data_IF_284849700694
#
_entry.id   IF_284849700694
#
_cell.length_a   1.000
_cell.length_b   1.000
_cell.length_c   1.000
_cell.angle_alpha   90.00
_cell.angle_beta   90.00
_cell.angle_gamma   90.00
#
_symmetry.space_group_name_H-M   'P 1'
#
loop_
_entity.id
_entity.type
_entity.pdbx_description
1 polymer ?
#
# COMPACT_ATOMS: atom_id res chain seq x y z
N UNK A 1 18.91 0.31 -10.52
CA UNK A 1 17.79 1.26 -11.24
C UNK A 1 17.08 2.24 -9.47
N UNK A 2 17.04 3.19 -10.89
CA UNK A 2 16.25 4.44 -9.27
C UNK A 2 14.68 4.31 -9.41
N UNK A 3 14.24 4.40 -8.59
CA UNK A 3 12.88 4.63 -8.51
C UNK A 3 12.28 5.72 -9.61
N UNK A 4 12.89 6.53 -10.15
CA UNK A 4 12.75 7.50 -10.82
C UNK A 4 12.07 6.68 -12.14
N UNK A 5 12.27 5.43 -12.72
CA UNK A 5 11.57 4.66 -13.84
C UNK A 5 10.18 4.12 -14.09
N UNK A 6 9.48 4.28 -12.69
CA UNK A 6 8.21 3.62 -13.05
C UNK A 6 7.25 4.78 -13.36
N UNK A 7 6.30 4.62 -14.70
CA UNK A 7 5.46 5.53 -15.01
C UNK A 7 4.20 5.67 -13.80
N UNK A 8 4.07 4.53 -13.66
CA UNK A 8 2.79 4.47 -12.58
C UNK A 8 3.13 3.58 -11.61
N UNK A 9 2.30 3.76 -10.25
CA UNK A 9 2.02 2.34 -9.65
C UNK A 9 0.50 2.77 -8.80
N UNK A 10 -0.22 1.80 -8.90
CA UNK A 10 -1.87 1.78 -7.99
C UNK A 10 -1.47 0.09 -7.13
N UNK A 11 -2.50 0.38 -6.67
CA UNK A 11 -2.60 -0.56 -5.23
C UNK A 11 -4.00 -0.83 -4.56
N UNK A 12 -4.33 -1.67 -4.38
CA UNK A 12 -5.47 -1.82 -3.31
C UNK A 12 -4.84 -3.43 -2.03
N UNK A 13 -4.72 -2.60 -1.17
CA UNK A 13 -4.55 -3.95 -0.19
C UNK A 13 -5.63 -4.13 0.81
N UNK A 14 -5.86 -5.29 1.01
CA UNK A 14 -6.92 -5.81 1.67
C UNK A 14 -6.56 -6.93 3.08
N UNK A 15 -6.87 -6.71 4.11
CA UNK A 15 -6.84 -7.54 5.31
C UNK A 15 -8.33 -8.45 5.87
N UNK A 16 -8.07 -9.65 6.05
CA UNK A 16 -9.53 -10.79 6.92
C UNK A 16 -9.38 -9.97 8.24
N UNK A 17 -8.63 -9.67 9.08
CA UNK A 17 -8.57 -9.48 10.02
C UNK A 17 -7.11 -8.63 10.90
N UNK A 18 -7.13 -8.84 12.45
CA UNK A 18 -6.12 -8.08 13.15
C UNK A 18 -5.96 -9.45 14.25
N UNK A 19 -4.61 -9.56 14.43
CA UNK A 19 -4.00 -10.54 15.57
C UNK A 19 -3.08 -9.71 16.31
N UNK A 20 -3.16 -10.36 17.44
CA UNK A 20 -1.44 -9.47 18.27
C UNK A 20 -0.95 -10.89 18.54
N UNK A 21 0.52 -10.88 18.05
CA UNK A 21 1.19 -11.49 18.35
C UNK A 21 2.31 -10.81 19.55
N UNK A 22 2.50 -12.08 20.25
CA UNK A 22 3.32 -11.74 21.77
C UNK A 22 4.76 -12.18 21.27
N UNK A 23 6.21 -11.92 20.70
CA UNK A 23 7.37 -12.29 21.31
C UNK A 23 7.97 -12.02 22.04
N UNK A 24 8.69 -12.94 23.03
CA UNK A 24 9.32 -12.64 24.03
C UNK A 24 11.28 -13.20 23.16
N UNK A 25 11.39 -12.12 23.14
CA UNK A 25 13.17 -11.67 23.14
C UNK A 25 14.13 -11.89 24.32
N UNK A 26 14.55 -12.72 23.83
CA UNK A 26 16.09 -12.66 24.98
C UNK A 26 17.41 -12.17 24.55
N UNK A 27 17.75 -11.81 25.01
CA UNK A 27 19.41 -10.83 24.94
C UNK A 27 20.49 -11.72 25.35
N UNK A 28 20.81 -12.21 24.25
CA UNK A 28 22.23 -13.13 24.35
C UNK A 28 22.97 -12.58 25.48
N UNK A 29 23.27 -12.45 26.86
CA UNK A 29 24.63 -12.45 27.82
C UNK A 29 23.79 -11.62 28.82
N UNK A 30 22.59 -11.13 28.63
CA UNK A 30 21.49 -10.82 30.09
C UNK A 30 20.44 -11.15 30.52
N UNK A 31 20.23 -11.31 31.39
CA UNK A 31 18.94 -11.83 32.21
C UNK A 31 17.77 -11.05 31.90
N UNK A 32 17.27 -10.30 31.25
CA UNK A 32 16.52 -9.60 30.93
C UNK A 32 15.71 -9.91 29.91
N UNK A 33 14.68 -10.38 29.69
CA UNK A 33 13.66 -10.59 28.42
C UNK A 33 12.29 -9.52 28.27
N UNK A 34 12.67 -9.50 27.13
CA UNK A 34 11.67 -8.19 26.56
C UNK A 34 10.18 -9.06 25.94
N UNK A 35 9.23 -8.56 26.58
CA UNK A 35 8.00 -9.09 25.67
C UNK A 35 7.44 -7.94 24.72
N UNK A 36 7.67 -8.24 23.48
CA UNK A 36 7.10 -7.61 22.41
C UNK A 36 5.86 -7.65 22.19
N UNK A 37 4.96 -7.02 22.36
CA UNK A 37 3.58 -7.41 21.38
C UNK A 37 3.42 -6.63 20.85
N UNK A 38 2.61 -6.80 19.01
CA UNK A 38 2.85 -6.94 17.83
C UNK A 38 1.51 -6.66 17.56
N UNK A 39 0.99 -6.05 16.88
CA UNK A 39 0.14 -6.10 15.59
C UNK A 39 0.19 -6.63 14.41
N UNK A 40 -0.16 -7.61 13.79
CA UNK A 40 -0.40 -8.12 12.88
C UNK A 40 -1.54 -8.17 11.96
N UNK A 41 -1.45 -7.44 10.58
CA UNK A 41 -2.89 -8.28 9.58
C UNK A 41 -2.74 -9.38 9.55
N UNK A 42 -4.31 -10.09 9.60
CA UNK A 42 -4.44 -11.34 9.09
C UNK A 42 -4.66 -11.39 7.55
N UNK A 43 -4.85 -12.82 6.99
CA UNK A 43 -5.37 -13.37 5.51
C UNK A 43 -5.09 -11.48 4.80
N UNK A 44 -3.38 -11.64 4.13
CA UNK A 44 -2.87 -10.18 3.22
C UNK A 44 -3.27 -10.40 1.99
N UNK A 45 -3.71 -9.34 1.66
CA UNK A 45 -4.13 -9.48 -0.26
C UNK A 45 -3.25 -7.96 -1.09
N UNK A 46 -2.58 -8.06 -1.72
CA UNK A 46 -1.94 -6.49 -1.98
C UNK A 46 -2.07 -6.73 -3.53
N UNK A 47 -2.87 -6.46 -4.26
CA UNK A 47 -3.22 -6.00 -5.69
C UNK A 47 -2.22 -4.95 -6.26
N UNK A 48 -1.49 -5.13 -7.06
CA UNK A 48 -0.50 -4.23 -7.30
C UNK A 48 -1.06 -3.79 -8.83
N UNK A 49 -0.76 -2.78 -9.07
CA UNK A 49 -1.45 -2.32 -10.63
C UNK A 49 0.28 -1.51 -11.17
N UNK A 50 0.75 -2.19 -11.93
CA UNK A 50 1.86 -1.74 -12.54
C UNK A 50 2.26 -1.87 -14.10
N UNK A 51 3.51 -1.02 -14.75
CA UNK A 51 4.01 -1.44 -15.93
C UNK A 51 4.58 -2.99 -16.42
N UNK A 52 4.29 -3.16 -17.48
CA UNK A 52 4.15 -4.61 -17.79
C UNK A 52 6.15 -5.34 -17.66
N UNK A 53 6.75 -4.33 -17.74
CA UNK A 53 8.29 -4.70 -17.44
C UNK A 53 8.79 -5.18 -16.22
N UNK A 54 7.45 -5.18 -15.49
CA UNK A 54 7.41 -5.40 -13.99
C UNK A 54 7.32 -6.95 -13.88
N UNK A 55 6.68 -7.40 -14.21
CA UNK A 55 6.00 -8.64 -14.59
C UNK A 55 7.28 -9.83 -14.47
N UNK A 56 8.36 -9.61 -14.92
CA UNK A 56 9.51 -10.48 -14.77
C UNK A 56 10.51 -10.48 -13.46
N UNK A 57 10.10 -9.84 -12.63
CA UNK A 57 10.33 -9.67 -11.11
C UNK A 57 9.89 -10.36 -10.36
N UNK A 58 8.37 -10.41 -10.91
CA UNK A 58 7.68 -11.12 -9.67
C UNK A 58 7.58 -12.76 -10.05
N UNK A 59 7.69 -12.59 -11.36
CA UNK A 59 7.77 -14.20 -11.93
C UNK A 59 9.01 -14.78 -11.26
N UNK A 60 10.47 -14.19 -11.31
CA UNK A 60 11.63 -14.57 -10.44
C UNK A 60 12.18 -13.98 -9.84
N UNK A 61 11.71 -13.38 -8.68
CA UNK A 61 12.27 -12.27 -7.52
C UNK A 61 13.81 -12.83 -6.88
N UNK A 62 14.67 -12.34 -7.43
CA UNK A 62 16.12 -12.31 -6.81
C UNK A 62 16.05 -12.50 -5.41
N UNK A 63 15.07 -12.10 -4.40
CA UNK A 63 14.97 -11.86 -2.95
C UNK A 63 13.51 -12.84 -2.87
N UNK A 64 13.43 -12.96 -1.41
CA UNK A 64 11.90 -13.32 -0.82
C UNK A 64 11.37 -12.39 -0.84
N UNK A 65 10.09 -12.64 -1.06
CA UNK A 65 8.95 -11.17 -1.06
C UNK A 65 8.24 -11.41 0.47
N UNK A 66 8.01 -10.00 0.85
CA UNK A 66 7.60 -9.80 2.00
C UNK A 66 6.54 -8.48 2.02
N UNK A 67 5.45 -8.69 2.97
CA UNK A 67 4.09 -7.66 2.92
C UNK A 67 4.49 -7.34 4.45
N UNK A 68 5.46 -6.45 4.80
CA UNK A 68 5.83 -5.73 5.93
C UNK A 68 7.08 -6.25 6.58
N UNK A 69 7.06 -6.75 7.68
CA UNK A 69 8.38 -7.54 8.57
C UNK A 69 9.22 -8.74 7.39
N UNK A 70 10.16 -8.90 7.89
CA UNK A 70 11.13 -10.20 7.76
C UNK A 70 10.08 -11.10 7.69
N UNK A 71 9.63 -11.10 9.34
CA UNK A 71 8.34 -12.44 8.90
C UNK A 71 7.24 -12.81 8.04
N UNK A 72 6.62 -11.55 7.22
CA UNK A 72 5.44 -11.74 6.68
C UNK A 72 5.65 -12.00 5.45
N UNK A 73 5.96 -13.59 4.98
CA UNK A 73 6.16 -14.15 3.72
C UNK A 73 5.11 -13.98 3.06
N UNK A 74 5.38 -13.50 1.48
CA UNK A 74 4.55 -12.93 0.65
C UNK A 74 4.39 -14.05 -0.99
N UNK A 75 4.25 -14.41 -1.41
CA UNK A 75 4.09 -15.21 -2.10
C UNK A 75 2.93 -14.47 -3.66
N UNK A 76 3.63 -14.62 -4.43
CA UNK A 76 2.67 -13.99 -6.05
C UNK A 76 1.55 -15.44 -5.97
N UNK A 77 0.55 -14.60 -6.02
CA UNK A 77 -0.88 -15.99 -6.28
C UNK A 77 -0.96 -15.71 -7.89
N UNK A 78 -1.22 -14.75 -8.75
CA UNK A 78 -1.54 -14.43 -10.46
C UNK A 78 -0.29 -12.91 -10.95
N UNK A 79 0.04 -13.11 -11.83
CA UNK A 79 0.22 -11.96 -12.97
C UNK A 79 -0.57 -12.07 -14.36
N UNK A 80 -1.42 -11.23 -14.28
CA UNK A 80 -2.13 -11.05 -15.62
C UNK A 80 -2.36 -9.54 -16.00
N UNK A 81 -2.55 -9.25 -17.48
CA UNK A 81 -2.60 -7.96 -18.05
C UNK A 81 -4.07 -7.63 -17.14
N UNK A 82 -4.39 -6.73 -16.81
CA UNK A 82 -5.91 -6.34 -16.89
C UNK A 82 -7.01 -4.89 -17.22
N UNK A 83 -7.52 -4.94 -17.97
CA UNK A 83 -7.99 -3.48 -18.41
C UNK A 83 -9.04 -3.29 -17.15
N UNK A 84 -9.02 -1.83 -17.25
CA UNK A 84 -9.74 -1.12 -16.16
C UNK A 84 -10.47 -0.28 -16.81
N UNK A 85 -11.47 0.17 -16.31
CA UNK A 85 -12.63 0.97 -17.05
C UNK A 85 -12.49 2.24 -16.04
N UNK A 86 -12.40 3.45 -17.01
CA UNK A 86 -12.79 4.78 -16.95
C UNK A 86 -14.68 5.23 -16.00
N UNK A 87 -14.20 4.95 -14.65
CA UNK A 87 -15.93 5.21 -13.72
C UNK A 87 -15.79 6.68 -13.05
N UNK A 88 -16.82 7.31 -13.00
CA UNK A 88 -16.89 8.43 -11.81
C UNK A 88 -18.42 7.64 -10.69
N UNK A 89 -17.97 8.56 -9.70
CA UNK A 89 -18.81 7.95 -8.51
C UNK A 89 -18.60 6.65 -7.75
N UNK A 90 -17.37 6.17 -7.94
CA UNK A 90 -16.95 5.00 -7.33
C UNK A 90 -16.46 4.90 -5.95
N UNK A 91 -16.58 3.95 -5.48
CA UNK A 91 -15.81 3.78 -4.43
C UNK A 91 -14.37 3.44 -4.21
N UNK A 92 -13.44 3.44 -3.46
CA UNK A 92 -12.10 4.09 -3.58
C UNK A 92 -11.76 3.34 -1.80
N UNK A 93 -10.85 2.51 -2.13
CA UNK A 93 -10.30 2.38 -0.35
C UNK A 93 -9.00 0.68 -0.64
N UNK A 94 -8.86 0.35 0.72
CA UNK A 94 -7.46 -0.17 -0.13
C UNK A 94 -6.39 0.67 -0.14
N UNK A 95 -6.06 1.83 0.39
CA UNK A 95 -5.05 2.85 -0.73
C UNK A 95 -4.92 4.10 -0.18
N UNK A 96 -4.12 4.62 0.07
CA UNK A 96 -3.93 6.09 0.53
C UNK A 96 -4.62 6.93 -0.73
N UNK A 97 -4.67 8.05 -0.19
CA UNK A 97 -4.86 9.19 -1.32
C UNK A 97 -4.47 10.25 -1.05
N UNK A 98 -4.04 11.32 -1.62
CA UNK A 98 -4.05 13.17 -1.39
C UNK A 98 -5.50 13.42 -0.59
N UNK A 99 -4.79 14.64 1.00
CA UNK A 99 -6.38 14.83 1.03
C UNK A 99 -7.00 15.70 0.27
N UNK A 100 -6.20 16.53 -0.51
CA UNK A 100 -7.41 17.39 -1.90
C UNK A 100 -8.18 16.10 -2.61
N UNK A 101 -8.25 15.20 -2.56
CA UNK A 101 -9.00 14.39 -2.98
C UNK A 101 -11.37 14.15 -1.99
N UNK A 102 -10.14 15.37 -0.86
CA UNK A 102 -11.85 15.22 -0.26
C UNK A 102 -12.72 13.98 0.41
N UNK A 103 -11.87 12.30 -0.03
CA UNK A 103 -12.36 11.53 0.42
C UNK A 103 -12.38 11.23 2.25
N UNK A 104 -13.43 10.92 2.89
CA UNK A 104 -13.57 10.82 4.54
C UNK A 104 -12.37 9.59 5.15
N UNK A 105 -11.28 9.59 5.78
CA UNK A 105 -10.75 9.10 6.66
C UNK A 105 -9.40 9.12 7.42
N UNK A 106 -8.89 8.21 7.98
CA UNK A 106 -7.76 9.40 8.91
C UNK A 106 -6.48 9.99 8.15
N UNK A 107 -5.98 10.89 8.48
CA UNK A 107 -5.27 12.05 7.78
C UNK A 107 -3.74 11.31 8.24
N UNK A 108 -2.70 11.18 7.70
CA UNK A 108 -1.47 10.97 8.05
C UNK A 108 -1.14 11.98 7.06
N UNK A 109 0.50 12.53 7.73
CA UNK A 109 1.62 13.05 7.09
C UNK A 109 2.87 11.92 7.19
N UNK A 110 2.79 11.78 5.63
CA UNK A 110 3.87 10.75 5.32
C UNK A 110 5.08 11.35 4.17
N UNK A 111 6.27 10.46 4.34
CA UNK A 111 7.71 11.09 3.39
C UNK A 111 7.25 10.93 2.36
N UNK A 112 7.55 11.61 1.53
CA UNK A 112 7.40 11.15 -0.02
C UNK A 112 8.99 11.71 -0.99
N UNK A 113 9.60 11.95 -0.50
CA UNK A 113 11.02 12.32 -1.13
C UNK A 113 11.73 12.23 0.81
N UNK A 114 13.48 11.19 0.62
CA UNK A 114 13.99 11.66 1.54
C UNK A 114 15.45 11.82 0.96
N UNK A 115 16.34 12.48 2.01
CA UNK A 115 17.78 12.82 2.16
C UNK A 115 18.71 11.76 1.81
N UNK A 116 18.53 11.26 0.69
CA UNK A 116 19.34 9.82 -0.29
C UNK A 116 20.63 10.02 0.53
N UNK A 117 21.47 11.41 0.46
CA UNK A 117 22.81 11.22 1.16
C UNK A 117 23.19 11.39 2.31
N UNK A 118 22.21 11.71 3.39
CA UNK A 118 22.48 11.37 5.42
C UNK A 118 21.91 10.15 5.38
N UNK A 119 22.75 9.82 6.50
CA UNK A 119 22.71 8.60 7.30
C UNK A 119 22.62 9.28 9.03
N UNK A 120 21.43 9.12 9.53
CA UNK A 120 20.27 8.10 9.37
C UNK A 120 19.47 9.70 8.04
N UNK A 121 18.82 8.92 7.27
CA UNK A 121 18.18 9.24 6.08
C UNK A 121 16.88 10.01 6.95
N UNK A 122 16.61 11.49 6.69
CA UNK A 122 16.00 12.08 6.58
C UNK A 122 14.75 12.83 5.82
N UNK A 123 13.43 12.60 6.19
CA UNK A 123 12.58 13.40 5.13
C UNK A 123 12.41 14.77 4.57
N UNK A 124 12.59 14.74 2.94
CA UNK A 124 12.80 15.87 2.85
C UNK A 124 11.29 16.48 1.99
N UNK A 125 10.74 15.72 1.66
CA UNK A 125 9.40 16.10 1.35
C UNK A 125 8.70 15.16 2.18
N UNK A 126 7.19 16.01 2.70
CA UNK A 126 6.21 15.50 3.62
C UNK A 126 5.09 15.76 3.07
N UNK A 127 4.09 14.60 2.43
CA UNK A 127 2.94 15.04 2.15
C UNK A 127 1.74 14.56 2.98
N UNK A 128 0.45 15.26 3.35
CA UNK A 128 -0.91 14.58 3.91
C UNK A 128 -1.29 13.88 2.53
N UNK A 129 -1.65 12.22 3.38
CA UNK A 129 -2.44 11.49 2.96
C UNK A 129 -3.80 11.29 3.74
N UNK A 130 -5.37 10.92 3.12
CA UNK A 130 -6.10 10.04 3.63
C UNK A 130 -5.94 8.34 3.31
N UNK A 131 -5.44 7.61 4.72
CA UNK A 131 -5.59 6.19 4.75
C UNK A 131 -7.20 6.07 4.67
N UNK A 132 -7.41 4.99 3.64
CA UNK A 132 -8.95 4.28 3.10
C UNK A 132 -8.69 3.30 3.72
N UNK A 133 -9.19 2.58 4.36
CA UNK A 133 -9.13 0.93 4.48
C UNK A 133 -10.18 0.70 3.58
N UNK A 134 -9.85 -1.03 2.88
CA UNK A 134 -10.98 -1.31 2.13
C UNK A 134 -12.61 -1.40 2.29
N UNK A 135 -13.61 -1.08 1.67
CA UNK A 135 -14.53 -0.98 2.01
C UNK A 135 -15.57 -2.59 1.95
N UNK A 136 -15.24 -3.41 3.23
CA UNK A 136 -16.42 -4.23 2.93
C UNK A 136 -17.56 -4.24 3.51
N UNK A 137 -18.47 -3.41 3.25
CA UNK A 137 -19.77 -3.17 3.26
C UNK A 137 -20.72 -2.19 2.54
N UNK A 138 -21.50 -1.86 2.26
CA UNK A 138 -22.59 -0.54 1.52
C UNK A 138 -21.98 0.68 2.22
N UNK A 139 -22.16 0.43 3.25
CA UNK A 139 -21.94 1.84 4.21
C UNK A 139 -20.90 2.46 4.45
N UNK A 140 -19.86 1.54 3.87
CA UNK A 140 -18.20 2.07 3.68
C UNK A 140 -18.36 2.47 2.46
N UNK A 141 -18.79 1.81 1.61
CA UNK A 141 -18.17 1.95 -0.04
C UNK A 141 -19.54 3.18 0.02
N UNK A 142 -20.30 3.38 0.25
CA UNK A 142 -20.84 5.20 -0.28
C UNK A 142 -20.24 6.01 0.80
N UNK A 143 -19.73 5.99 1.57
CA UNK A 143 -18.46 6.68 2.68
C UNK A 143 -17.21 6.94 1.84
N UNK A 144 -16.34 6.14 0.82
CA UNK A 144 -15.29 6.46 0.26
C UNK A 144 -15.86 6.33 -1.18
N UNK A 145 -16.88 7.03 -1.58
CA UNK A 145 -17.21 7.37 -2.90
C UNK A 145 -16.60 8.87 -3.58
N UNK A 146 -15.82 8.67 -4.70
CA UNK A 146 -14.96 9.44 -4.93
C UNK A 146 -15.77 9.92 -6.30
N UNK A 147 -15.98 11.34 -6.30
CA UNK A 147 -16.78 11.88 -7.32
C UNK A 147 -16.04 12.48 -8.59
N UNK A 148 -14.72 12.37 -8.41
CA UNK A 148 -14.00 12.42 -9.89
C UNK A 148 -13.66 10.97 -10.67
N UNK A 149 -13.10 11.05 -11.67
CA UNK A 149 -12.60 10.07 -12.60
C UNK A 149 -11.74 9.23 -12.32
N UNK A 150 -11.82 8.09 -12.12
CA UNK A 150 -10.86 6.90 -12.00
C UNK A 150 -10.97 6.39 -12.72
N UNK A 151 -9.32 4.92 -12.52
CA UNK A 151 -10.06 3.63 -13.13
C UNK A 151 -10.42 2.68 -11.86
N UNK A 152 -11.51 1.65 -12.72
CA UNK A 152 -12.29 0.80 -11.81
C UNK A 152 -11.77 -0.87 -12.42
N UNK A 153 -11.30 -1.31 -10.99
CA UNK A 153 -11.44 -2.61 -11.36
C UNK A 153 -12.58 -3.55 -11.20
N UNK A 154 -13.07 -4.18 -12.32
CA UNK A 154 -13.97 -5.21 -12.40
C UNK A 154 -13.96 -6.40 -11.28
N UNK A 155 -12.92 -7.07 -11.24
CA UNK A 155 -12.62 -8.19 -10.41
C UNK A 155 -12.48 -7.60 -8.88
N UNK A 156 -12.53 -6.83 -8.67
CA UNK A 156 -12.48 -6.47 -7.01
C UNK A 156 -13.74 -5.14 -6.66
N UNK A 157 -14.52 -4.70 -7.91
CA UNK A 157 -15.38 -4.05 -7.46
C UNK A 157 -14.77 -2.97 -6.83
N UNK A 158 -13.46 -1.70 -7.09
CA UNK A 158 -13.39 -0.80 -6.69
C UNK A 158 -12.44 -0.07 -7.26
N UNK A 159 -12.45 1.41 -7.13
CA UNK A 159 -11.37 2.44 -8.05
C UNK A 159 -10.26 2.35 -7.64
N UNK A 160 -9.24 1.92 -8.54
CA UNK A 160 -7.51 2.15 -8.15
C UNK A 160 -6.83 3.59 -8.01
N UNK A 161 -7.09 4.05 -7.00
CA UNK A 161 -6.03 5.07 -7.13
C UNK A 161 -4.58 5.30 -7.52
N UNK A 162 -4.42 5.66 -9.06
CA UNK A 162 -2.48 5.60 -9.48
C UNK A 162 -2.16 7.12 -9.38
N UNK A 163 -0.88 6.79 -8.77
CA UNK A 163 0.16 7.36 -8.33
C UNK A 163 1.32 7.67 -9.67
N UNK A 164 0.68 8.60 -10.85
CA UNK A 164 1.78 8.71 -11.88
C UNK A 164 3.41 9.32 -11.03
N UNK A 165 4.41 8.90 -12.24
CA UNK A 165 5.63 9.34 -11.43
C UNK A 165 5.91 10.54 -10.78
N UNK A 166 6.50 10.22 -9.63
CA UNK A 166 7.05 11.54 -8.41
C UNK A 166 7.48 12.70 -9.00
N UNK A 167 7.32 12.83 -10.23
CA UNK A 167 7.96 14.41 -11.28
C UNK A 167 7.00 14.82 -11.99
N UNK A 168 5.67 15.03 -11.80
CA UNK A 168 4.67 15.46 -11.97
C UNK A 168 3.72 16.47 -10.53
N UNK A 169 3.63 18.16 -11.10
CA UNK A 169 3.41 19.02 -9.96
C UNK A 169 2.50 18.69 -8.50
N UNK A 170 2.64 18.98 -7.49
CA UNK A 170 1.39 19.11 -6.82
C UNK A 170 1.19 20.32 -6.25
#
# INVERSE_FOLDING_TARGET
MSFKEIPFVGYVFMSEGKGIDLERIYALGKTETDVMRREVLFDNTLYLYLPDEWKKYFKKPRFQLLLGRSSDIATVEKIENVELEERVNIPVGGTIVPVVSGLPGLVHALPVEFDYPTIPRRAKTVKPFTILPFPRNAAQRRRQTYSGKLLYDLEIDIGVWFYEGLHGEV
#
